data_IF_446300256906
#
_entry.id   IF_446300256906
#
_cell.length_a   1.000
_cell.length_b   1.000
_cell.length_c   1.000
_cell.angle_alpha   90.00
_cell.angle_beta   90.00
_cell.angle_gamma   90.00
#
_symmetry.space_group_name_H-M   'P 1'
#
loop_
_entity.id
_entity.type
_entity.pdbx_description
1 polymer ?
#
# COMPACT_ATOMS: atom_id res chain seq x y z
N UNK A 1 -15.91 75.11 2.37
CA UNK A 1 -16.48 73.62 2.83
C UNK A 1 -16.71 72.63 2.11
N UNK A 2 -15.83 71.52 2.45
CA UNK A 2 -15.82 70.57 1.08
C UNK A 2 -16.33 69.07 2.15
N UNK A 3 -17.79 68.37 1.60
CA UNK A 3 -18.12 67.48 2.28
C UNK A 3 -17.64 65.88 1.32
N UNK A 4 -16.89 65.58 2.12
CA UNK A 4 -16.30 64.19 1.74
C UNK A 4 -17.41 63.12 2.07
N UNK A 5 -17.86 62.17 1.15
CA UNK A 5 -18.81 61.07 1.23
C UNK A 5 -18.36 59.99 1.25
N UNK A 6 -18.26 59.41 2.61
CA UNK A 6 -17.56 58.16 3.11
C UNK A 6 -18.56 57.05 2.28
N UNK A 7 -17.79 56.24 1.06
CA UNK A 7 -18.76 55.44 0.35
C UNK A 7 -18.39 53.72 1.43
N UNK A 8 -19.78 53.29 1.90
CA UNK A 8 -19.17 52.29 2.90
C UNK A 8 -19.47 51.05 1.95
N UNK A 9 -18.27 50.33 1.54
CA UNK A 9 -17.94 48.92 0.72
C UNK A 9 -18.64 48.53 1.56
N UNK A 10 -19.58 47.42 1.46
CA UNK A 10 -20.42 46.16 2.06
C UNK A 10 -19.58 45.27 1.35
N UNK A 11 -18.92 44.60 2.68
CA UNK A 11 -18.01 43.15 1.64
C UNK A 11 -19.28 42.08 2.55
N UNK A 12 -19.95 41.43 0.83
CA UNK A 12 -20.90 40.21 0.96
C UNK A 12 -20.06 39.15 1.10
N UNK A 13 -20.06 38.28 1.67
CA UNK A 13 -19.12 36.85 2.02
C UNK A 13 -19.83 35.75 1.47
N UNK A 14 -18.73 35.66 0.00
CA UNK A 14 -19.21 34.47 -0.67
C UNK A 14 -19.13 33.47 0.20
N UNK A 15 -20.23 32.85 1.07
CA UNK A 15 -20.22 31.46 1.21
C UNK A 15 -19.67 30.42 0.14
N UNK A 16 -18.38 30.10 0.07
CA UNK A 16 -18.04 28.80 -0.79
C UNK A 16 -18.89 27.72 0.05
N UNK A 17 -19.98 27.38 -0.51
CA UNK A 17 -20.23 25.46 -0.24
C UNK A 17 -19.16 24.87 -0.78
N UNK A 18 -18.74 24.09 0.31
CA UNK A 18 -17.62 23.07 -0.37
C UNK A 18 -18.10 21.91 -0.62
N UNK A 19 -18.29 21.60 -1.75
CA UNK A 19 -18.86 19.79 -2.28
C UNK A 19 -18.56 19.05 -1.39
N UNK A 20 -19.47 18.05 -0.92
CA UNK A 20 -18.99 16.98 -0.86
C UNK A 20 -18.23 16.44 -1.29
N UNK A 21 -17.12 15.36 -0.87
CA UNK A 21 -16.00 14.19 -1.09
C UNK A 21 -15.69 13.14 -0.27
N UNK A 22 -15.76 12.04 -0.85
CA UNK A 22 -15.39 10.59 -0.44
C UNK A 22 -13.94 10.24 -0.42
N UNK A 23 -13.69 9.70 0.51
CA UNK A 23 -12.22 9.21 0.29
C UNK A 23 -11.87 8.61 -1.09
N UNK A 24 -10.62 8.47 -1.78
CA UNK A 24 -10.60 7.92 -3.11
C UNK A 24 -10.31 6.36 -3.03
N UNK A 25 -10.42 5.86 -1.92
CA UNK A 25 -10.50 4.57 -1.69
C UNK A 25 -11.73 3.93 -1.89
N UNK A 26 -12.81 4.90 -1.72
CA UNK A 26 -14.57 4.90 -2.69
C UNK A 26 -14.47 4.89 -3.82
N UNK A 27 -15.24 4.40 -4.84
CA UNK A 27 -15.08 4.61 -6.35
C UNK A 27 -16.19 3.75 -6.71
N UNK A 28 -16.76 3.95 -8.19
CA UNK A 28 -17.44 3.16 -9.28
C UNK A 28 -16.30 1.94 -8.93
N UNK A 29 -16.90 0.56 -9.19
CA UNK A 29 -16.58 -0.66 -9.54
C UNK A 29 -16.05 -1.25 -8.10
N UNK A 30 -15.85 -0.60 -7.07
CA UNK A 30 -15.34 -1.26 -5.80
C UNK A 30 -15.87 -2.35 -5.40
N UNK A 31 -15.16 -3.43 -4.36
CA UNK A 31 -16.16 -3.99 -3.72
C UNK A 31 -15.65 -3.70 -2.09
N UNK A 32 -17.10 -3.58 -1.30
CA UNK A 32 -17.33 -3.81 0.47
C UNK A 32 -17.11 -4.92 0.80
N UNK A 33 -16.58 -4.41 1.75
CA UNK A 33 -16.04 -6.02 2.51
C UNK A 33 -17.80 -6.60 3.02
N UNK A 34 -18.05 -8.20 3.05
CA UNK A 34 -19.37 -8.95 3.60
C UNK A 34 -19.22 -8.88 4.98
N UNK A 35 -20.25 -9.29 5.75
CA UNK A 35 -20.26 -9.81 6.85
C UNK A 35 -19.59 -9.08 8.31
N UNK A 36 -19.74 -8.01 7.92
CA UNK A 36 -19.16 -6.73 9.24
C UNK A 36 -19.95 -5.62 8.90
N UNK A 37 -19.93 -4.77 9.07
CA UNK A 37 -20.16 -2.95 9.16
C UNK A 37 -18.54 -2.44 8.23
N UNK A 38 -19.40 -1.59 7.17
CA UNK A 38 -18.28 -1.05 7.12
C UNK A 38 -18.47 0.58 6.86
N UNK A 39 -17.53 1.03 7.05
CA UNK A 39 -17.41 2.67 7.17
C UNK A 39 -16.92 2.92 5.67
N UNK A 40 -18.11 4.36 5.61
CA UNK A 40 -17.84 5.68 4.95
C UNK A 40 -17.63 6.36 5.01
N UNK A 41 -16.59 7.17 4.66
CA UNK A 41 -16.36 8.34 5.00
C UNK A 41 -15.78 9.45 3.88
N UNK A 42 -15.24 11.05 4.32
CA UNK A 42 -15.04 12.31 3.09
C UNK A 42 -15.06 13.22 4.06
N UNK A 43 -15.06 14.28 3.17
CA UNK A 43 -15.33 15.64 3.82
C UNK A 43 -16.78 16.16 3.01
N UNK A 44 -17.07 17.45 4.00
CA UNK A 44 -17.92 18.45 3.40
C UNK A 44 -17.68 19.64 4.60
N UNK A 45 -18.93 20.34 4.10
CA UNK A 45 -18.51 21.85 5.06
C UNK A 45 -18.84 21.26 6.29
N UNK A 46 -18.08 22.41 7.32
CA UNK A 46 -18.52 21.83 8.98
C UNK A 46 -20.17 21.77 9.12
N UNK A 47 -20.40 21.01 9.70
CA UNK A 47 -22.05 21.22 10.02
C UNK A 47 -23.05 20.57 8.84
N UNK A 48 -22.53 20.10 7.42
CA UNK A 48 -23.42 19.74 6.70
C UNK A 48 -23.67 18.80 6.92
N UNK A 49 -24.98 18.20 6.64
CA UNK A 49 -25.93 16.81 6.57
C UNK A 49 -25.36 15.79 5.37
N UNK A 50 -24.54 14.74 5.63
CA UNK A 50 -24.25 13.75 4.55
C UNK A 50 -25.24 12.67 4.68
N UNK A 51 -26.08 12.01 3.95
CA UNK A 51 -26.20 10.87 3.64
C UNK A 51 -25.97 10.34 3.06
N UNK A 52 -25.85 8.52 3.08
CA UNK A 52 -25.60 7.58 2.30
C UNK A 52 -26.57 6.21 1.86
N UNK A 53 -26.58 6.02 0.91
CA UNK A 53 -27.81 4.72 0.76
C UNK A 53 -27.12 3.84 -0.08
N UNK A 54 -27.06 2.44 0.04
CA UNK A 54 -26.79 1.40 -0.27
C UNK A 54 -27.26 0.22 -0.01
N UNK A 55 -27.61 -0.75 -0.75
CA UNK A 55 -28.35 -1.99 -0.46
C UNK A 55 -29.51 -2.02 0.47
N UNK A 56 -30.56 -1.16 0.14
CA UNK A 56 -31.84 -0.78 0.34
C UNK A 56 -31.18 -0.39 2.33
N UNK A 57 -30.61 -0.21 2.33
CA UNK A 57 -30.07 1.10 3.95
C UNK A 57 -29.69 2.54 3.60
N UNK A 58 -30.05 2.89 4.57
CA UNK A 58 -29.87 4.83 4.65
C UNK A 58 -29.09 5.39 6.09
N UNK A 59 -28.42 6.23 5.74
CA UNK A 59 -27.22 6.21 7.34
C UNK A 59 -27.03 7.73 6.97
N UNK A 60 -26.59 8.24 8.11
CA UNK A 60 -26.58 9.93 8.21
C UNK A 60 -25.36 10.34 8.67
N UNK A 61 -24.34 11.54 8.55
CA UNK A 61 -23.60 11.44 9.65
C UNK A 61 -23.15 13.14 9.43
N UNK A 62 -23.26 13.87 10.38
CA UNK A 62 -23.20 15.82 10.14
C UNK A 62 -21.05 15.45 10.03
N UNK A 63 -20.76 16.40 8.98
CA UNK A 63 -19.77 16.64 9.39
C UNK A 63 -19.31 17.46 10.39
N UNK A 64 -18.05 17.37 10.67
CA UNK A 64 -17.56 17.77 11.85
C UNK A 64 -16.91 19.14 11.89
N UNK A 65 -16.23 19.85 12.59
CA UNK A 65 -15.43 20.94 12.64
C UNK A 65 -14.37 21.27 11.25
N UNK A 66 -13.67 20.05 11.64
CA UNK A 66 -12.19 19.61 10.33
C UNK A 66 -12.72 19.31 9.22
N UNK A 67 -14.19 19.11 8.60
CA UNK A 67 -14.73 18.68 7.80
C UNK A 67 -15.11 17.63 7.15
N UNK A 68 -14.82 16.42 8.32
CA UNK A 68 -14.61 14.92 8.31
C UNK A 68 -15.71 15.00 8.56
N UNK A 69 -16.58 13.73 8.05
CA UNK A 69 -17.97 12.91 7.95
C UNK A 69 -17.64 11.57 8.03
N UNK A 70 -18.28 10.72 8.39
CA UNK A 70 -18.62 9.14 8.30
C UNK A 70 -19.51 8.84 8.71
N UNK A 71 -20.07 7.57 7.77
CA UNK A 71 -20.95 6.72 8.37
C UNK A 71 -20.28 5.22 8.36
N UNK A 72 -21.55 4.42 8.98
CA UNK A 72 -20.95 3.19 8.92
C UNK A 72 -22.64 2.14 8.78
N UNK A 73 -22.35 1.89 7.89
CA UNK A 73 -23.10 0.66 6.85
C UNK A 73 -23.21 -0.77 7.55
N UNK A 74 -24.57 -1.13 7.57
CA UNK A 74 -24.36 -2.54 8.48
C UNK A 74 -24.05 -3.62 7.45
N UNK A 75 -23.59 -4.71 8.69
CA UNK A 75 -23.42 -6.15 7.58
C UNK A 75 -24.12 -6.45 6.37
N UNK A 76 -23.30 -6.51 5.55
CA UNK A 76 -23.82 -6.57 3.90
C UNK A 76 -23.79 -8.24 3.55
N UNK A 77 -24.61 -8.92 2.93
CA UNK A 77 -24.39 -10.56 2.41
C UNK A 77 -23.64 -10.24 1.23
N UNK A 78 -22.78 -11.00 0.85
CA UNK A 78 -22.12 -11.05 -0.61
C UNK A 78 -23.06 -10.62 -1.70
N UNK A 79 -22.79 -9.81 -2.73
CA UNK A 79 -23.29 -10.11 -4.09
C UNK A 79 -22.64 -9.12 -4.77
N UNK A 80 -22.69 -10.11 -6.19
CA UNK A 80 -21.99 -10.25 -7.42
C UNK A 80 -22.71 -9.14 -8.22
N UNK A 81 -24.05 -8.83 -8.08
CA UNK A 81 -24.84 -7.83 -9.21
C UNK A 81 -24.44 -6.41 -8.49
N UNK A 82 -23.59 -5.66 -9.90
CA UNK A 82 -23.33 -4.50 -9.13
C UNK A 82 -24.22 -3.19 -8.75
N UNK A 83 -24.31 -2.83 -7.92
CA UNK A 83 -25.36 -1.59 -7.35
C UNK A 83 -24.70 -0.38 -7.03
N UNK A 84 -25.71 0.82 -6.68
CA UNK A 84 -24.77 1.69 -6.75
C UNK A 84 -25.06 2.37 -5.31
N UNK A 85 -23.97 2.78 -4.80
CA UNK A 85 -24.05 3.92 -3.50
C UNK A 85 -23.74 5.15 -4.13
N UNK A 86 -24.57 5.52 -3.24
CA UNK A 86 -25.51 7.07 -3.17
C UNK A 86 -25.29 8.07 -2.01
N UNK A 87 -24.65 9.03 -2.10
CA UNK A 87 -23.69 10.15 -1.19
C UNK A 87 -24.21 11.53 -1.53
N UNK A 88 -25.29 12.07 -0.85
CA UNK A 88 -26.53 13.16 -0.75
C UNK A 88 -26.25 14.06 0.84
N UNK A 89 -26.22 15.38 0.01
CA UNK A 89 -25.83 16.38 0.37
C UNK A 89 -26.30 18.02 0.23
N UNK A 90 -25.14 18.60 -0.03
CA UNK A 90 -25.16 19.88 -1.04
C UNK A 90 -24.96 19.44 -2.56
N UNK A 91 -24.47 18.37 -2.63
CA UNK A 91 -23.91 17.66 -3.72
C UNK A 91 -24.41 16.49 -4.19
N UNK A 92 -24.61 15.89 -5.33
CA UNK A 92 -25.03 14.39 -5.17
C UNK A 92 -23.86 13.28 -5.85
N UNK A 93 -22.98 12.21 -5.08
CA UNK A 93 -22.53 11.55 -5.81
C UNK A 93 -22.86 9.70 -5.66
N UNK A 94 -22.90 8.83 -6.82
CA UNK A 94 -23.32 8.23 -7.06
C UNK A 94 -21.93 7.06 -7.61
N UNK A 95 -21.36 6.46 -6.84
CA UNK A 95 -20.31 4.93 -7.10
C UNK A 95 -21.18 4.04 -7.50
N UNK A 96 -20.94 3.60 -8.94
CA UNK A 96 -21.57 2.79 -9.58
C UNK A 96 -21.55 1.17 -9.45
N UNK A 97 -21.84 0.55 -10.20
CA UNK A 97 -21.36 -1.31 -9.60
C UNK A 97 -20.39 -1.45 -9.07
N UNK A 98 -20.92 -0.85 -7.58
CA UNK A 98 -20.22 -1.51 -6.33
C UNK A 98 -20.89 -2.73 -5.65
N UNK A 99 -19.81 -3.89 -6.37
CA UNK A 99 -20.05 -4.94 -5.23
C UNK A 99 -19.64 -5.58 -3.82
N UNK A 100 -20.45 -6.33 -3.53
CA UNK A 100 -20.26 -6.92 -2.05
C UNK A 100 -19.45 -8.16 -1.42
N UNK A 101 -18.19 -8.47 -0.45
CA UNK A 101 -17.41 -9.30 -1.43
C UNK A 101 -16.58 -9.69 -0.16
N UNK A 102 -15.41 -10.30 -0.60
CA UNK A 102 -14.19 -10.66 0.46
C UNK A 102 -12.84 -9.41 0.15
N UNK A 103 -12.87 -8.49 0.51
CA UNK A 103 -11.39 -7.41 0.73
C UNK A 103 -10.35 -7.56 1.54
N UNK A 104 -9.37 -7.86 0.75
CA UNK A 104 -7.47 -8.09 1.22
C UNK A 104 -6.86 -6.86 0.74
N UNK A 105 -6.13 -6.70 2.05
CA UNK A 105 -4.55 -5.93 1.44
C UNK A 105 -3.76 -7.04 1.34
N UNK A 106 -3.04 -6.20 -0.19
CA UNK A 106 -2.14 -6.63 -0.41
C UNK A 106 -0.84 -5.92 -0.54
N UNK A 107 0.19 -6.18 0.44
CA UNK A 107 1.11 -5.26 0.80
C UNK A 107 2.14 -5.89 0.87
N UNK A 108 3.99 -5.53 1.63
CA UNK A 108 5.39 -5.77 1.61
C UNK A 108 5.99 -4.79 0.56
N UNK A 109 6.66 -5.58 -0.38
CA UNK A 109 7.76 -5.34 -1.51
C UNK A 109 7.73 -5.14 -2.10
N UNK A 110 8.77 -5.58 -3.31
CA UNK A 110 8.57 -5.85 -4.77
C UNK A 110 7.91 -7.33 -5.21
N UNK A 111 8.28 -8.03 -4.42
CA UNK A 111 7.56 -9.26 -4.39
C UNK A 111 6.37 -9.45 -4.57
N UNK A 112 5.41 -8.69 -3.43
CA UNK A 112 4.05 -8.32 -3.68
C UNK A 112 4.06 -7.50 -4.90
N UNK A 113 4.63 -6.69 -4.57
CA UNK A 113 4.27 -5.77 -5.81
C UNK A 113 4.47 -6.27 -7.54
N UNK A 114 5.18 -7.04 -7.20
CA UNK A 114 5.41 -7.65 -8.72
C UNK A 114 4.50 -7.66 -9.83
N UNK A 115 4.30 -7.59 -11.05
CA UNK A 115 3.29 -7.95 -11.57
C UNK A 115 2.52 -9.15 -12.50
N UNK A 116 1.94 -9.38 -12.74
CA UNK A 116 1.41 -10.48 -13.38
C UNK A 116 2.13 -10.17 -15.05
N UNK A 117 2.57 -9.60 -15.21
CA UNK A 117 2.94 -9.22 -17.28
C UNK A 117 4.57 -10.23 -16.68
N UNK A 118 5.07 -10.02 -15.54
CA UNK A 118 6.46 -10.33 -15.27
C UNK A 118 6.61 -11.81 -14.74
N UNK A 119 5.52 -12.12 -13.82
CA UNK A 119 5.53 -13.98 -13.53
C UNK A 119 5.53 -14.55 -14.58
N UNK A 120 5.47 -16.02 -14.18
CA UNK A 120 5.27 -17.06 -15.07
C UNK A 120 3.87 -16.91 -16.22
N UNK A 121 3.59 -17.65 -17.55
CA UNK A 121 2.60 -17.60 -18.26
C UNK A 121 1.58 -16.09 -18.24
N UNK A 122 2.65 -15.17 -18.37
CA UNK A 122 1.76 -14.06 -18.51
C UNK A 122 0.60 -13.74 -19.51
N UNK A 123 0.96 -13.99 -20.37
CA UNK A 123 -0.18 -14.36 -21.74
C UNK A 123 -1.35 -15.28 -21.68
N UNK A 124 -1.22 -16.46 -21.09
CA UNK A 124 -1.86 -17.65 -20.83
C UNK A 124 -2.94 -16.88 -19.85
N UNK A 125 -2.04 -16.30 -18.41
CA UNK A 125 -2.98 -15.56 -17.51
C UNK A 125 -3.97 -14.37 -17.87
N UNK A 126 -3.11 -13.43 -18.72
CA UNK A 126 -4.31 -12.68 -19.96
C UNK A 126 -5.34 -12.71 -20.38
N UNK A 127 -5.06 -14.18 -21.77
CA UNK A 127 -5.80 -14.51 -22.29
C UNK A 127 -6.93 -14.71 -21.46
N UNK A 128 -7.05 -15.70 -20.48
CA UNK A 128 -7.37 -16.70 -19.30
C UNK A 128 -8.42 -15.14 -18.05
N UNK A 129 -8.00 -14.34 -18.38
CA UNK A 129 -8.31 -13.85 -16.85
C UNK A 129 -10.10 -12.73 -17.29
N UNK A 130 -10.86 -13.56 -17.35
CA UNK A 130 -12.13 -13.51 -17.30
C UNK A 130 -13.06 -13.71 -16.12
N UNK A 131 -12.21 -12.52 -15.50
CA UNK A 131 -12.78 -12.92 -13.99
C UNK A 131 -13.50 -10.81 -13.23
N UNK A 132 -14.64 -10.59 -13.26
CA UNK A 132 -14.76 -8.90 -13.65
C UNK A 132 -15.24 -9.01 -11.72
N UNK A 133 -15.51 -9.83 -11.19
CA UNK A 133 -15.83 -9.59 -9.98
C UNK A 133 -14.53 -9.90 -8.70
N UNK A 134 -13.31 -10.18 -9.47
CA UNK A 134 -12.25 -9.70 -9.34
C UNK A 134 -11.85 -8.18 -8.94
N UNK A 135 -11.41 -7.52 -8.21
CA UNK A 135 -11.39 -6.18 -8.70
C UNK A 135 -10.24 -5.50 -8.00
N UNK A 136 -9.33 -4.40 -8.48
CA UNK A 136 -7.56 -3.82 -8.00
C UNK A 136 -7.87 -2.42 -7.72
N UNK A 137 -7.33 -1.72 -6.57
CA UNK A 137 -6.87 -0.79 -6.37
C UNK A 137 -5.60 -0.55 -5.95
N UNK A 138 -4.78 0.38 -6.73
CA UNK A 138 -3.47 0.53 -6.02
C UNK A 138 -3.30 1.80 -5.77
N UNK A 139 -2.80 1.81 -4.69
CA UNK A 139 -2.16 3.06 -3.69
C UNK A 139 -0.81 3.31 -4.50
N UNK A 140 -1.01 5.04 -4.89
CA UNK A 140 0.67 5.66 -4.81
C UNK A 140 1.73 5.51 -3.82
N UNK A 141 2.49 5.39 -4.37
CA UNK A 141 3.83 5.26 -3.82
C UNK A 141 4.51 7.19 -3.27
N UNK A 142 4.23 7.33 -2.04
CA UNK A 142 3.87 8.41 -1.35
C UNK A 142 4.93 8.21 0.12
N UNK A 143 6.53 8.68 0.14
CA UNK A 143 7.23 8.66 1.64
C UNK A 143 7.51 10.00 1.93
N UNK A 144 6.62 9.59 3.24
CA UNK A 144 6.28 11.24 3.86
C UNK A 144 6.22 10.89 5.64
N UNK A 145 6.42 12.16 6.03
CA UNK A 145 6.25 12.14 8.01
C UNK A 145 5.07 12.80 8.05
N UNK A 146 4.14 13.08 7.20
CA UNK A 146 2.85 13.97 7.30
C UNK A 146 1.77 12.66 7.14
N UNK A 147 1.04 12.55 7.86
CA UNK A 147 -0.05 11.71 7.94
C UNK A 147 -1.31 11.96 6.58
N UNK A 148 -1.02 11.22 5.69
CA UNK A 148 -1.50 11.47 4.17
C UNK A 148 -3.56 10.97 4.84
N UNK A 149 -4.15 11.93 4.33
CA UNK A 149 -5.50 11.66 4.85
C UNK A 149 -6.44 11.22 3.37
N UNK A 150 -5.97 10.83 2.15
CA UNK A 150 -6.63 10.22 1.07
C UNK A 150 -5.12 10.40 -0.43
N UNK A 151 -5.50 9.54 -1.12
CA UNK A 151 -4.71 9.06 -2.50
C UNK A 151 -5.24 9.65 -3.89
N UNK A 152 -4.61 9.14 -4.93
CA UNK A 152 -5.31 8.86 -6.14
C UNK A 152 -5.00 7.93 -6.51
N UNK A 153 -6.39 6.81 -6.89
CA UNK A 153 -6.24 5.78 -7.24
C UNK A 153 -7.69 5.14 -7.83
N UNK A 154 -8.00 4.34 -8.89
CA UNK A 154 -9.47 4.05 -9.21
C UNK A 154 -9.71 2.31 -9.15
N UNK A 155 -10.51 1.25 -8.41
CA UNK A 155 -10.78 0.17 -8.99
C UNK A 155 -11.11 -0.65 -10.25
N UNK A 156 -10.31 -1.31 -10.90
CA UNK A 156 -10.21 -2.05 -11.88
C UNK A 156 -10.27 -3.19 -11.67
N UNK A 157 -11.58 -3.60 -12.59
CA UNK A 157 -11.98 -4.93 -12.41
C UNK A 157 -10.21 -5.80 -13.38
N UNK A 158 -10.16 -7.35 -13.22
CA UNK A 158 -9.55 -8.06 -13.54
C UNK A 158 -9.90 -8.51 -15.15
N UNK A 159 -9.33 -8.47 -15.83
CA UNK A 159 -10.00 -8.57 -17.14
C UNK A 159 -8.68 -9.10 -18.49
N UNK A 160 -8.88 -9.49 -19.61
CA UNK A 160 -7.32 -9.72 -20.15
C UNK A 160 -6.59 -8.86 -20.52
N UNK A 161 -7.16 -7.27 -20.88
CA UNK A 161 -6.64 -6.16 -20.88
C UNK A 161 -6.08 -5.40 -19.31
N UNK A 162 -6.25 -5.91 -18.53
CA UNK A 162 -6.06 -5.09 -17.73
C UNK A 162 -4.98 -6.11 -16.19
N UNK A 163 -5.16 -7.17 -16.49
CA UNK A 163 -4.77 -7.95 -15.33
C UNK A 163 -3.01 -8.35 -15.00
N UNK A 164 -2.43 -8.21 -16.35
CA UNK A 164 -0.79 -7.89 -16.72
C UNK A 164 -0.66 -6.72 -15.71
N UNK A 165 -0.89 -5.63 -15.11
CA UNK A 165 -1.04 -4.60 -14.35
C UNK A 165 -1.02 -5.10 -12.74
N UNK A 166 -1.78 -5.70 -12.60
CA UNK A 166 -2.17 -6.09 -11.13
C UNK A 166 -1.12 -6.96 -10.24
N UNK A 167 -0.91 -6.44 -9.06
CA UNK A 167 0.40 -7.19 -8.12
C UNK A 167 0.13 -9.44 -8.88
N UNK A 168 0.77 -9.72 -9.23
CA UNK A 168 0.63 -11.09 -9.15
C UNK A 168 0.21 -11.88 -7.95
N UNK A 169 0.79 -11.91 -7.27
CA UNK A 169 0.38 -12.49 -5.70
C UNK A 169 -0.87 -12.17 -5.40
N UNK A 170 -1.17 -10.74 -5.54
CA UNK A 170 -2.24 -10.33 -4.85
C UNK A 170 -3.50 -11.17 -5.72
N UNK A 171 -3.23 -10.15 -7.18
CA UNK A 171 -3.79 -11.09 -8.43
C UNK A 171 -4.77 -13.32 -7.86
N UNK A 172 -3.42 -13.71 -7.81
CA UNK A 172 -3.55 -15.09 -7.97
C UNK A 172 -4.41 -15.87 -6.61
N UNK A 173 -3.97 -15.29 -5.30
CA UNK A 173 -4.23 -15.38 -4.59
C UNK A 173 -6.00 -14.94 -4.57
N UNK A 174 -6.44 -13.70 -4.81
CA UNK A 174 -7.44 -13.03 -5.02
C UNK A 174 -8.59 -14.32 -5.86
N UNK A 175 -8.29 -14.76 -7.04
CA UNK A 175 -8.60 -15.68 -7.96
C UNK A 175 -8.79 -17.25 -7.30
N UNK A 176 -7.92 -17.31 -6.34
CA UNK A 176 -8.16 -18.72 -5.27
C UNK A 176 -9.47 -18.16 -4.48
N UNK A 177 -9.61 -17.41 -3.99
CA UNK A 177 -10.56 -17.12 -3.09
C UNK A 177 -12.02 -16.91 -3.76
N UNK A 178 -11.65 -16.32 -5.06
CA UNK A 178 -12.84 -16.20 -5.97
C UNK A 178 -13.63 -17.58 -5.84
N UNK A 179 -12.53 -18.20 -6.70
CA UNK A 179 -13.19 -19.66 -7.03
C UNK A 179 -13.65 -20.51 -6.01
N UNK A 180 -13.07 -20.35 -4.66
CA UNK A 180 -13.65 -21.54 -3.70
C UNK A 180 -14.46 -20.83 -2.92
N UNK A 181 -15.02 -19.41 -2.93
CA UNK A 181 -16.19 -18.83 -2.09
C UNK A 181 -17.32 -18.54 -3.03
N UNK A 182 -16.98 -18.53 -4.48
CA UNK A 182 -17.88 -18.16 -5.67
C UNK A 182 -18.63 -16.56 -4.79
N UNK A 183 -17.74 -15.72 -4.68
CA UNK A 183 -17.45 -14.25 -3.94
C UNK A 183 -17.54 -13.26 -4.63
N UNK A 184 -17.55 -12.19 -5.10
CA UNK A 184 -16.55 -11.36 -5.68
C UNK A 184 -15.10 -10.79 -4.69
N UNK A 185 -14.39 -10.19 -5.07
CA UNK A 185 -12.89 -10.05 -4.39
C UNK A 185 -12.13 -8.61 -4.84
N UNK A 186 -12.31 -7.62 -4.26
CA UNK A 186 -11.60 -6.49 -3.99
C UNK A 186 -9.76 -6.57 -2.71
N UNK A 187 -9.35 -5.88 -4.28
CA UNK A 187 -7.63 -6.34 -3.56
C UNK A 187 -7.44 -5.06 -3.35
N UNK A 188 -7.04 -4.48 -2.43
CA UNK A 188 -6.01 -2.94 -2.10
C UNK A 188 -4.45 -3.27 -2.27
N UNK A 189 -3.98 -3.22 -3.52
CA UNK A 189 -2.11 -3.40 -3.55
C UNK A 189 -1.70 -1.75 -3.35
N UNK A 190 -1.17 -1.94 -2.44
CA UNK A 190 -0.19 -0.90 -1.69
C UNK A 190 1.44 -1.23 -1.85
N UNK A 191 2.39 -1.98 -1.96
CA UNK A 191 3.55 -2.48 -2.45
C UNK A 191 4.28 -1.49 -2.50
N UNK A 192 5.57 -1.62 -2.10
CA UNK A 192 6.57 -0.94 -2.59
C UNK A 192 8.08 -1.87 -2.50
N UNK A 193 8.43 -1.78 -3.85
CA UNK A 193 10.06 -2.15 -3.76
C UNK A 193 10.47 -1.58 -2.68
N UNK A 194 11.40 -2.80 -1.87
CA UNK A 194 12.71 -2.22 -1.57
C UNK A 194 12.38 -1.57 0.10
N UNK A 195 11.32 -1.62 0.30
CA UNK A 195 10.41 -0.81 1.31
C UNK A 195 11.26 -2.06 2.26
N UNK A 196 11.66 -1.10 3.73
CA UNK A 196 11.89 -2.01 5.11
C UNK A 196 10.16 -2.11 6.15
N UNK A 197 10.42 -3.33 6.69
CA UNK A 197 8.85 -3.33 7.49
C UNK A 197 9.28 -2.10 8.43
N UNK A 198 10.04 -1.38 9.12
CA UNK A 198 9.78 -0.64 10.17
C UNK A 198 9.42 1.32 9.27
N UNK A 199 9.11 1.42 7.78
CA UNK A 199 8.60 2.03 7.02
C UNK A 199 7.13 2.01 7.80
N UNK A 200 6.37 0.77 7.44
CA UNK A 200 5.17 0.84 7.41
C UNK A 200 4.82 0.56 8.55
N UNK A 201 5.19 1.07 10.47
CA UNK A 201 4.83 1.06 11.50
C UNK A 201 4.97 2.61 11.94
N UNK A 202 3.77 3.18 12.41
CA UNK A 202 4.07 4.33 13.61
C UNK A 202 5.16 4.72 14.04
N UNK A 203 5.87 5.71 13.62
CA UNK A 203 7.18 6.03 14.06
C UNK A 203 7.33 6.24 15.95
N UNK A 204 6.65 6.67 16.57
CA UNK A 204 6.40 6.81 17.78
C UNK A 204 6.36 5.64 18.43
N UNK A 205 5.89 4.44 17.73
CA UNK A 205 5.81 3.52 18.68
C UNK A 205 7.54 2.15 18.07
N UNK A 206 7.87 2.67 16.96
CA UNK A 206 9.43 2.02 17.00
C UNK A 206 10.32 3.05 17.65
N UNK A 207 9.90 4.28 18.22
CA UNK A 207 11.16 5.11 19.14
C UNK A 207 11.09 4.41 20.19
N UNK A 208 9.42 3.58 20.66
CA UNK A 208 9.76 3.10 22.30
C UNK A 208 10.21 1.50 22.00
N UNK A 209 10.84 1.11 21.21
CA UNK A 209 10.86 -0.29 20.38
C UNK A 209 12.82 -0.80 20.90
N UNK A 210 13.04 -1.35 22.08
CA UNK A 210 14.54 -1.26 22.00
C UNK A 210 15.07 -2.09 20.61
N UNK A 211 14.83 -3.04 20.52
CA UNK A 211 14.96 -4.12 19.03
C UNK A 211 15.73 -2.29 17.43
N UNK A 212 14.88 -1.34 17.93
CA UNK A 212 15.23 -0.58 16.61
C UNK A 212 15.82 0.68 17.38
N UNK A 213 16.12 0.52 18.39
CA UNK A 213 16.84 1.65 18.77
C UNK A 213 18.10 2.06 17.60
N UNK A 214 19.00 0.87 17.31
CA UNK A 214 20.25 1.34 16.71
C UNK A 214 20.20 2.12 15.30
N UNK A 215 19.17 1.29 14.53
CA UNK A 215 18.81 1.92 13.38
C UNK A 215 17.93 3.35 13.29
N UNK A 216 16.99 3.16 14.34
CA UNK A 216 15.96 4.92 14.66
C UNK A 216 17.49 5.95 15.06
N UNK A 217 18.45 5.57 15.70
CA UNK A 217 19.68 6.58 15.84
C UNK A 217 20.31 6.87 14.61
N UNK A 218 20.61 6.02 13.59
CA UNK A 218 21.32 5.94 12.40
C UNK A 218 20.30 7.20 11.20
N UNK A 219 19.06 7.08 11.40
CA UNK A 219 17.92 8.03 11.10
C UNK A 219 18.21 8.99 11.33
N UNK A 220 17.99 9.02 12.80
CA UNK A 220 18.16 10.90 13.59
C UNK A 220 19.20 11.56 12.58
N UNK A 221 20.88 10.82 12.64
CA UNK A 221 21.73 11.30 12.41
C UNK A 221 21.48 11.54 10.25
N UNK A 222 20.97 10.79 9.81
CA UNK A 222 20.76 10.97 8.25
C UNK A 222 19.35 12.03 8.21
N UNK A 223 18.85 12.51 9.05
CA UNK A 223 17.79 13.37 8.99
C UNK A 223 18.42 15.19 9.05
N UNK A 224 19.56 14.71 10.23
CA UNK A 224 19.65 15.92 10.54
C UNK A 224 21.36 16.16 9.59
N UNK A 225 21.51 15.45 8.39
CA UNK A 225 22.99 15.85 7.83
C UNK A 225 23.09 15.50 6.37
N UNK A 226 21.42 15.03 5.92
CA UNK A 226 20.99 14.77 4.32
C UNK A 226 21.03 15.99 3.79
N UNK A 227 21.80 16.18 3.06
CA UNK A 227 22.18 17.55 1.98
C UNK A 227 21.60 17.26 0.74
N UNK A 228 20.42 17.16 0.26
CA UNK A 228 19.66 17.06 -1.32
C UNK A 228 20.23 17.97 -2.35
N UNK A 229 20.88 18.95 -2.14
CA UNK A 229 21.86 19.95 -3.09
C UNK A 229 23.06 19.13 -3.19
N UNK A 230 23.86 19.00 -2.03
CA UNK A 230 25.11 18.52 -2.18
C UNK A 230 25.03 16.75 -2.72
N UNK A 231 23.61 15.91 -2.96
CA UNK A 231 23.69 15.09 -3.09
C UNK A 231 23.64 15.26 -4.72
N UNK A 232 22.56 16.21 -5.13
CA UNK A 232 22.58 16.44 -6.67
C UNK A 232 23.84 17.13 -7.53
N UNK A 233 24.67 17.84 -6.35
CA UNK A 233 25.94 18.31 -7.33
C UNK A 233 26.72 17.33 -7.66
N UNK A 234 27.26 16.49 -6.49
CA UNK A 234 27.76 15.29 -6.81
C UNK A 234 27.19 14.43 -7.76
N UNK A 235 26.16 13.81 -8.11
CA UNK A 235 25.99 13.44 -9.32
C UNK A 235 25.40 14.11 -10.77
N UNK A 236 25.82 15.29 -10.71
CA UNK A 236 25.85 16.37 -12.17
C UNK A 236 27.28 16.10 -12.13
N UNK A 237 27.86 16.20 -11.36
CA UNK A 237 29.72 16.10 -11.82
C UNK A 237 29.97 14.70 -12.19
N UNK A 238 29.68 13.63 -11.41
CA UNK A 238 29.75 12.43 -11.72
C UNK A 238 28.76 12.26 -13.37
N UNK A 239 27.86 12.64 -13.71
CA UNK A 239 27.04 12.61 -15.02
C UNK A 239 27.89 13.11 -15.98
N UNK A 240 28.37 14.25 -15.89
CA UNK A 240 29.16 15.05 -16.59
C UNK A 240 30.74 14.10 -17.03
N UNK A 241 31.20 13.53 -15.66
CA UNK A 241 32.51 12.64 -16.52
C UNK A 241 31.53 11.19 -16.77
N UNK A 242 30.77 10.97 -16.84
CA UNK A 242 29.80 9.89 -17.73
C UNK A 242 29.93 9.89 -19.25
N UNK A 243 29.23 10.79 -18.86
CA UNK A 243 29.00 11.65 -20.66
C UNK A 243 30.22 12.09 -21.53
N UNK A 244 31.37 12.79 -21.09
CA UNK A 244 32.78 12.60 -21.38
C UNK A 244 33.26 11.00 -21.67
N UNK A 245 33.13 10.37 -21.05
CA UNK A 245 33.78 8.36 -21.26
C UNK A 245 32.49 7.81 -21.72
N UNK A 246 31.59 8.37 -22.06
CA UNK A 246 30.74 7.70 -22.95
C UNK A 246 30.49 7.92 -24.71
N UNK A 247 31.23 9.61 -24.62
CA UNK A 247 31.33 9.95 -25.78
C UNK A 247 32.18 8.95 -26.58
N UNK A 248 33.46 9.30 -25.99
CA UNK A 248 34.79 8.64 -25.79
C UNK A 248 34.62 7.01 -26.21
N UNK A 249 33.75 6.26 -25.72
CA UNK A 249 33.53 4.69 -25.97
C UNK A 249 33.14 5.10 -27.30
N UNK A 250 31.98 5.87 -27.47
CA UNK A 250 31.22 5.49 -28.91
C UNK A 250 32.13 5.61 -29.84
N UNK A 251 33.19 6.84 -29.85
CA UNK A 251 33.75 7.19 -30.82
C UNK A 251 35.30 5.97 -30.96
N UNK A 252 35.23 5.18 -30.04
CA UNK A 252 36.41 3.78 -30.19
C UNK A 252 35.81 2.88 -30.36
N UNK A 253 34.10 2.42 -30.61
CA UNK A 253 33.59 1.22 -30.63
C UNK A 253 33.49 0.30 -29.70
N UNK A 254 33.99 1.31 -28.48
CA UNK A 254 33.60 0.18 -26.88
C UNK A 254 32.70 0.27 -26.35
N UNK A 255 32.41 -0.38 -25.56
CA UNK A 255 31.35 -0.49 -24.31
C UNK A 255 31.25 0.69 -23.62
N UNK A 256 29.64 0.93 -23.93
CA UNK A 256 29.41 2.98 -23.22
C UNK A 256 29.72 2.30 -21.10
N UNK A 257 30.32 2.82 -21.06
CA UNK A 257 30.24 2.81 -19.18
C UNK A 257 29.15 2.90 -18.62
N UNK A 258 28.25 2.15 -17.29
CA UNK A 258 27.30 2.76 -17.04
C UNK A 258 26.87 4.27 -16.12
N UNK A 259 25.59 4.47 -17.04
CA UNK A 259 25.30 5.58 -16.36
C UNK A 259 25.46 5.70 -14.77
N UNK A 260 25.28 6.60 -14.41
CA UNK A 260 25.29 6.81 -13.10
C UNK A 260 23.88 7.22 -12.55
N UNK A 261 23.40 6.52 -11.66
CA UNK A 261 22.05 6.84 -10.88
C UNK A 261 21.92 8.01 -10.06
N UNK A 262 20.58 8.77 -10.71
CA UNK A 262 20.37 9.74 -9.47
C UNK A 262 20.15 9.60 -8.36
N UNK A 263 20.46 10.36 -7.47
CA UNK A 263 20.48 10.48 -6.05
C UNK A 263 18.92 9.84 -5.33
N UNK A 264 18.86 9.00 -5.00
CA UNK A 264 17.27 8.57 -4.24
C UNK A 264 17.21 9.87 -3.01
N UNK A 265 16.16 10.83 -2.79
CA UNK A 265 16.19 11.18 -1.42
C UNK A 265 15.57 10.33 -0.41
N UNK A 266 16.52 9.49 1.16
CA UNK A 266 16.49 8.92 1.93
C UNK A 266 15.26 9.28 2.55
N UNK A 267 15.20 10.47 2.82
CA UNK A 267 13.92 11.55 3.21
C UNK A 267 12.22 11.17 3.17
N UNK A 268 12.40 10.84 1.70
CA UNK A 268 11.36 10.47 1.12
C UNK A 268 11.62 9.11 0.78
N UNK A 269 11.80 8.10 1.02
CA UNK A 269 11.86 7.03 1.00
C UNK A 269 11.63 5.71 1.60
N UNK A 270 11.66 4.59 0.92
CA UNK A 270 10.50 3.53 1.48
C UNK A 270 11.55 2.50 2.90
N UNK A 271 12.63 3.22 3.12
CA UNK A 271 13.32 2.56 4.14
C UNK A 271 13.04 3.23 5.73
N UNK A 272 12.88 4.86 5.56
CA UNK A 272 12.52 5.69 6.41
C UNK A 272 11.50 4.93 7.35
N UNK A 273 11.67 4.98 8.67
CA UNK A 273 10.86 4.65 9.90
C UNK A 273 9.67 5.89 9.27
N UNK A 274 8.11 4.93 9.49
CA UNK A 274 6.92 5.18 9.63
C UNK A 274 6.35 6.48 8.24
N UNK A 275 7.71 6.03 7.05
CA UNK A 275 7.23 7.24 5.72
C UNK A 275 6.10 6.33 4.80
N UNK A 276 5.81 5.24 4.71
CA UNK A 276 5.00 4.37 4.09
C UNK A 276 3.75 4.01 4.64
N UNK A 277 3.87 3.85 6.41
CA UNK A 277 2.45 4.22 7.37
C UNK A 277 2.32 5.49 7.12
N UNK A 278 2.72 6.67 6.91
CA UNK A 278 2.12 7.96 6.71
C UNK A 278 1.49 8.20 5.10
N UNK A 279 1.93 7.72 4.43
CA UNK A 279 1.75 8.36 2.71
C UNK A 279 0.72 6.81 2.35
N UNK A 280 1.15 5.74 2.87
CA UNK A 280 1.01 5.03 1.85
C UNK A 280 -0.52 3.87 2.59
N UNK A 281 -0.25 3.39 3.81
CA UNK A 281 -1.23 2.82 4.54
C UNK A 281 -2.39 3.32 5.43
N UNK A 282 -2.17 4.69 5.80
CA UNK A 282 -2.81 5.60 6.33
C UNK A 282 -4.12 5.97 5.63
N UNK A 283 -4.07 6.23 4.64
CA UNK A 283 -4.90 6.48 3.33
C UNK A 283 -6.35 5.93 3.45
N UNK A 284 -6.27 4.45 3.66
CA UNK A 284 -6.74 3.42 3.52
C UNK A 284 -7.17 2.28 4.48
N UNK A 285 -6.86 2.88 5.66
CA UNK A 285 -6.60 2.44 7.27
C UNK A 285 -8.62 3.05 7.23
N UNK A 286 -9.01 1.63 7.90
CA UNK A 286 -10.33 2.13 7.76
C UNK A 286 -11.59 1.70 6.90
N UNK A 287 -10.99 1.59 6.25
CA UNK A 287 -12.11 0.43 4.77
C UNK A 287 -12.07 -0.86 5.70
N UNK A 288 -13.08 -1.25 5.27
CA UNK A 288 -13.69 -2.95 5.88
C UNK A 288 -12.77 -4.07 5.00
N UNK A 289 -12.23 -4.86 5.87
CA UNK A 289 -11.07 -5.66 5.22
C UNK A 289 -11.57 -7.07 5.98
N UNK A 290 -11.51 -8.40 5.20
CA UNK A 290 -11.37 -9.54 5.89
C UNK A 290 -9.77 -9.36 6.45
N UNK A 291 -8.74 -9.19 5.40
CA UNK A 291 -7.61 -9.33 6.40
C UNK A 291 -5.97 -8.45 5.27
N UNK A 292 -5.14 -9.09 6.02
CA UNK A 292 -3.89 -9.11 4.73
C UNK A 292 -3.37 -9.93 4.44
N UNK A 293 -2.63 -9.69 3.43
CA UNK A 293 -1.18 -10.61 2.79
C UNK A 293 -0.26 -9.84 2.47
N UNK A 294 1.11 -10.63 3.12
CA UNK A 294 2.30 -9.41 3.68
C UNK A 294 3.55 -10.06 2.82
N UNK A 295 4.56 -9.61 1.72
CA UNK A 295 5.80 -10.09 1.50
C UNK A 295 6.58 -9.48 0.80
N UNK A 296 7.25 -9.51 2.20
CA UNK A 296 8.34 -8.21 2.35
C UNK A 296 9.26 -9.42 3.59
N UNK A 297 10.56 -9.05 3.52
CA UNK A 297 11.66 -9.44 4.50
C UNK A 297 12.92 -8.67 3.72
N UNK A 298 12.85 -9.23 2.70
CA UNK A 298 14.41 -9.26 1.86
C UNK A 298 15.71 -7.45 2.16
N UNK A 299 14.63 -6.69 2.51
CA UNK A 299 15.23 -5.31 3.16
C UNK A 299 15.47 -5.30 4.49
N UNK A 300 15.08 -6.33 4.96
CA UNK A 300 15.50 -6.30 6.38
C UNK A 300 16.06 -7.72 6.67
N UNK A 301 16.94 -8.50 6.03
CA UNK A 301 17.58 -9.83 5.96
C UNK A 301 18.60 -9.24 6.74
N UNK A 302 19.56 -8.12 6.69
CA UNK A 302 20.61 -7.94 7.48
C UNK A 302 20.07 -7.28 8.95
N UNK A 303 19.16 -7.16 9.52
CA UNK A 303 19.05 -7.21 11.05
C UNK A 303 17.67 -8.01 11.18
N UNK A 304 17.86 -9.65 10.64
CA UNK A 304 16.77 -10.21 11.20
C UNK A 304 16.67 -10.50 13.05
N UNK A 305 17.48 -9.81 13.54
CA UNK A 305 17.16 -10.43 14.96
C UNK A 305 16.51 -9.44 15.97
N UNK A 306 16.79 -7.84 15.02
CA UNK A 306 15.62 -7.01 15.28
C UNK A 306 14.10 -7.00 14.48
N UNK A 307 13.94 -7.82 13.15
CA UNK A 307 12.96 -8.34 13.05
C UNK A 307 11.85 -9.04 13.64
N UNK A 308 12.51 -9.96 14.16
CA UNK A 308 11.96 -10.74 15.90
C UNK A 308 10.56 -10.11 16.32
N UNK A 309 11.02 -8.19 16.89
CA UNK A 309 10.12 -7.75 17.41
C UNK A 309 9.45 -6.65 16.26
N UNK A 310 10.01 -6.64 15.33
CA UNK A 310 9.19 -5.70 14.50
C UNK A 310 8.37 -5.29 13.82
N UNK A 311 8.15 -7.24 13.14
CA UNK A 311 7.66 -7.34 12.48
C UNK A 311 6.04 -7.98 12.77
N UNK A 312 5.89 -8.72 14.49
CA UNK A 312 5.00 -8.13 14.94
C UNK A 312 4.16 -7.52 15.48
N UNK A 313 5.32 -5.95 16.17
CA UNK A 313 4.80 -4.79 16.23
C UNK A 313 4.01 -4.42 15.44
N UNK A 314 4.52 -4.35 14.00
CA UNK A 314 4.24 -4.25 12.86
C UNK A 314 2.43 -4.59 12.55
N UNK A 315 2.37 -6.02 12.26
CA UNK A 315 1.06 -6.71 12.51
C UNK A 315 0.03 -5.77 13.99
N UNK A 316 0.62 -5.84 15.03
CA UNK A 316 -0.62 -5.13 16.27
C UNK A 316 -0.79 -3.96 15.81
N UNK A 317 0.08 -3.04 15.31
CA UNK A 317 0.32 -1.57 15.12
C UNK A 317 -1.06 -1.45 13.79
N UNK A 318 -1.25 -2.87 12.73
CA UNK A 318 -2.41 -2.45 11.60
C UNK A 318 -3.45 -2.62 12.78
N UNK A 319 -3.33 -3.57 13.06
CA UNK A 319 -4.64 -4.00 13.71
C UNK A 319 -5.66 -3.63 14.39
N UNK A 320 -4.82 -2.31 15.68
CA UNK A 320 -5.21 -1.45 15.99
C UNK A 320 -5.36 -0.22 15.87
N UNK A 321 -5.03 0.14 14.44
CA UNK A 321 -5.48 1.54 13.85
C UNK A 321 -6.65 1.07 12.81
N UNK A 322 -6.89 0.16 12.57
CA UNK A 322 -7.61 -0.70 12.19
C UNK A 322 -9.33 -0.80 12.77
N UNK A 323 -8.72 -1.22 13.88
CA UNK A 323 -10.06 -1.40 14.98
C UNK A 323 -10.94 -2.34 14.78
N UNK A 324 -10.46 -3.34 13.92
CA UNK A 324 -11.51 -4.77 13.25
C UNK A 324 -11.10 -6.02 14.01
N UNK A 325 -10.43 -5.63 15.27
CA UNK A 325 -9.72 -7.26 15.84
C UNK A 325 -8.72 -7.96 15.50
N UNK A 326 -8.24 -8.91 15.70
CA UNK A 326 -7.41 -9.51 15.24
C UNK A 326 -7.34 -10.19 13.55
N UNK A 327 -7.85 -9.23 12.75
CA UNK A 327 -7.93 -9.41 11.25
C UNK A 327 -6.70 -10.82 10.97
N UNK A 328 -6.85 -11.59 10.11
CA UNK A 328 -6.28 -12.43 9.38
C UNK A 328 -5.25 -11.73 8.95
N UNK A 329 -3.93 -12.43 9.25
CA UNK A 329 -2.74 -11.28 8.60
C UNK A 329 -1.44 -13.15 8.17
N UNK A 330 -1.53 -12.60 6.73
CA UNK A 330 -0.57 -13.78 6.35
C UNK A 330 0.69 -13.65 5.55
N UNK A 331 1.27 -14.03 5.69
CA UNK A 331 2.42 -13.58 4.90
C UNK A 331 3.56 -14.64 4.36
N UNK A 332 4.38 -14.27 3.49
CA UNK A 332 4.98 -15.25 2.45
C UNK A 332 6.71 -15.36 3.58
N UNK A 333 6.89 -16.19 3.10
CA UNK A 333 8.49 -16.31 3.82
C UNK A 333 9.46 -16.34 2.40
N UNK A 334 10.94 -15.20 3.10
CA UNK A 334 11.69 -15.45 1.67
C UNK A 334 11.81 -16.76 1.09
N UNK A 335 12.01 -16.53 -0.22
CA UNK A 335 12.45 -17.68 -1.08
C UNK A 335 13.90 -18.27 -0.81
N UNK A 336 14.22 -19.38 -0.90
CA UNK A 336 15.91 -19.37 -1.25
C UNK A 336 16.44 -19.03 -2.10
N UNK A 337 17.74 -17.80 -2.06
CA UNK A 337 18.29 -16.87 -2.32
C UNK A 337 19.64 -16.91 -2.18
N UNK A 338 20.50 -16.89 -2.84
CA UNK A 338 21.96 -16.55 -2.47
C UNK A 338 22.91 -18.29 -2.75
N UNK A 339 23.88 -18.10 -3.24
CA UNK A 339 24.84 -19.42 -3.31
C UNK A 339 24.98 -20.69 -2.13
N UNK A 340 24.64 -21.79 -2.44
CA UNK A 340 24.37 -22.52 -1.71
C UNK A 340 25.82 -22.99 -0.89
N UNK A 341 26.09 -23.38 0.40
CA UNK A 341 26.73 -23.49 0.87
C UNK A 341 27.46 -25.40 1.63
N UNK A 342 28.53 -25.46 1.23
CA UNK A 342 29.15 -26.38 1.59
C UNK A 342 28.30 -27.27 3.01
N UNK A 343 28.87 -26.38 4.31
CA UNK A 343 28.39 -26.37 5.51
C UNK A 343 27.33 -25.33 6.20
N UNK A 344 26.55 -25.33 7.05
CA UNK A 344 26.02 -24.58 7.65
C UNK A 344 26.51 -23.43 8.63
N UNK A 345 26.09 -22.26 7.99
CA UNK A 345 26.85 -20.73 8.58
C UNK A 345 26.05 -19.49 8.91
N UNK A 346 26.60 -19.07 9.92
CA UNK A 346 25.70 -17.94 10.49
C UNK A 346 24.90 -17.43 8.72
N UNK A 347 23.89 -17.44 8.61
CA UNK A 347 23.55 -16.23 7.54
C UNK A 347 22.30 -15.70 7.36
N UNK A 348 22.24 -14.50 7.66
CA UNK A 348 21.16 -13.60 7.72
C UNK A 348 19.95 -13.91 7.05
N UNK A 349 20.40 -14.23 5.79
CA UNK A 349 18.66 -15.15 4.76
C UNK A 349 17.70 -15.99 6.36
N UNK A 350 18.77 -16.77 6.18
CA UNK A 350 18.15 -18.34 7.38
C UNK A 350 17.96 -17.88 8.52
N UNK A 351 18.05 -16.82 8.62
CA UNK A 351 17.64 -15.96 10.19
C UNK A 351 16.52 -14.64 9.84
N UNK A 352 16.62 -14.94 9.18
CA UNK A 352 14.98 -13.84 8.74
C UNK A 352 13.87 -14.80 8.41
N UNK A 353 14.45 -15.68 7.92
CA UNK A 353 13.08 -16.65 7.74
C UNK A 353 12.73 -17.83 9.00
N UNK A 354 13.41 -17.54 10.19
CA UNK A 354 13.38 -17.63 11.20
C UNK A 354 12.36 -16.99 12.24
N UNK A 355 12.53 -15.81 12.08
CA UNK A 355 11.95 -14.51 12.28
C UNK A 355 10.84 -14.25 11.69
N UNK A 356 10.47 -14.67 10.81
CA UNK A 356 9.38 -14.68 10.38
C UNK A 356 8.37 -15.51 10.66
N UNK A 357 9.30 -16.96 11.02
CA UNK A 357 8.13 -18.55 11.42
C UNK A 357 7.84 -17.96 12.79
N UNK A 358 8.91 -17.24 13.85
CA UNK A 358 8.55 -16.71 15.20
C UNK A 358 7.61 -15.72 15.58
N UNK A 359 7.09 -15.16 14.57
CA UNK A 359 5.91 -14.21 14.60
C UNK A 359 4.53 -15.21 14.80
N UNK A 360 4.41 -16.57 14.05
CA UNK A 360 2.84 -17.11 14.43
C UNK A 360 3.19 -17.57 15.81
N UNK A 361 4.10 -17.65 16.98
CA UNK A 361 3.65 -17.87 18.11
C UNK A 361 3.65 -16.86 19.10
N UNK A 362 3.63 -15.30 18.56
CA UNK A 362 3.48 -14.26 19.49
C UNK A 362 2.02 -13.43 18.94
N UNK A 363 1.20 -14.11 17.71
CA UNK A 363 -0.26 -13.33 17.39
C UNK A 363 -1.13 -14.50 17.07
N UNK A 364 -2.22 -14.18 17.43
CA UNK A 364 -3.50 -15.07 16.55
C UNK A 364 -3.28 -14.82 15.33
N UNK A 365 -4.44 -15.60 14.45
CA UNK A 365 -5.05 -15.25 13.13
C UNK A 365 -3.35 -14.95 12.20
N UNK A 366 -2.65 -15.88 12.54
CA UNK A 366 -1.41 -15.38 11.51
C UNK A 366 -1.15 -16.68 11.07
N UNK A 367 -0.20 -16.86 9.40
CA UNK A 367 -0.22 -17.51 8.68
C UNK A 367 1.23 -17.07 8.14
N UNK A 368 1.81 -18.62 7.70
CA UNK A 368 3.29 -18.04 6.95
C UNK A 368 2.88 -19.07 5.95
N UNK A 369 3.24 -18.41 4.83
CA UNK A 369 3.49 -19.32 3.62
C UNK A 369 4.58 -19.69 2.95
N UNK A 370 5.26 -20.75 3.56
CA UNK A 370 6.65 -21.59 2.92
C UNK A 370 6.92 -21.30 1.22
N UNK A 371 8.22 -21.16 1.14
CA UNK A 371 8.43 -21.20 -0.12
C UNK A 371 10.14 -20.97 -0.23
N UNK A 372 9.89 -21.64 0.09
CA UNK A 372 11.61 -22.17 0.47
C UNK A 372 12.36 -23.03 -0.84
N UNK A 373 11.13 -23.76 -1.39
CA UNK A 373 11.31 -24.57 -2.75
C UNK A 373 10.63 -23.68 -4.25
N UNK A 374 10.55 -22.49 -4.04
CA UNK A 374 9.40 -22.34 -5.14
C UNK A 374 10.75 -21.13 -6.06
N UNK A 375 11.80 -20.86 -5.23
CA UNK A 375 13.10 -19.56 -5.59
C UNK A 375 13.82 -20.11 -6.93
N UNK A 376 14.61 -20.13 -7.81
CA UNK A 376 15.16 -19.85 -8.62
C UNK A 376 16.55 -19.11 -7.40
N UNK A 377 17.63 -20.03 -6.94
CA UNK A 377 18.64 -19.92 -5.93
C UNK A 377 19.69 -18.56 -6.23
N UNK A 378 19.47 -18.24 -7.65
CA UNK A 378 20.06 -17.08 -7.72
C UNK A 378 19.16 -15.67 -8.00
N UNK A 379 17.74 -15.78 -8.37
CA UNK A 379 17.61 -14.71 -7.95
C UNK A 379 16.31 -14.26 -6.83
N UNK A 380 16.28 -12.77 -6.13
CA UNK A 380 15.70 -12.53 -5.05
C UNK A 380 14.12 -12.28 -5.48
N UNK A 381 13.51 -12.68 -7.07
CA UNK A 381 12.23 -12.58 -7.12
C UNK A 381 11.90 -13.66 -7.86
N UNK A 382 11.46 -14.70 -7.12
CA UNK A 382 10.95 -15.77 -7.84
C UNK A 382 9.85 -15.33 -8.61
N UNK A 383 9.63 -16.51 -10.17
CA UNK A 383 7.93 -15.62 -11.10
C UNK A 383 7.27 -16.70 -10.86
N UNK A 384 7.16 -17.52 -9.96
CA UNK A 384 6.43 -18.73 -10.13
C UNK A 384 5.52 -18.05 -8.94
N UNK A 385 4.63 -16.75 -8.94
CA UNK A 385 3.63 -16.31 -8.33
C UNK A 385 2.48 -17.14 -7.96
N UNK A 386 2.35 -17.86 -8.79
CA UNK A 386 0.92 -18.56 -9.08
C UNK A 386 0.89 -19.43 -7.53
N UNK A 387 2.27 -20.61 -7.39
CA UNK A 387 2.89 -21.22 -6.13
C UNK A 387 2.68 -20.24 -4.96
N UNK A 388 3.38 -19.61 -5.13
CA UNK A 388 3.11 -18.71 -3.68
C UNK A 388 2.12 -18.34 -3.03
N UNK A 389 0.94 -17.66 -4.46
CA UNK A 389 -0.53 -17.35 -3.97
C UNK A 389 -1.11 -18.33 -3.38
N UNK A 390 -0.74 -19.56 -3.61
CA UNK A 390 -2.21 -20.75 -3.40
C UNK A 390 -1.26 -21.38 -2.55
N UNK A 391 -0.36 -21.41 -1.32
CA UNK A 391 -0.03 -21.31 -0.23
C UNK A 391 -0.58 -20.78 0.84
#
# INVERSE_FOLDING_TARGET
MSKRLLSLFLLVPFLVSAEIKVSSIFGSRMVLQREQANPVWGWAAPGEKVAVTFAGQKHTATAGKDGAWRVKLQPLNANAKGQTLTISGSNKLELTDVLVGEVWVCSGQSNMAWSVDRAYDPDLESLTAKFPNIRLISVPQVGTQDPQKDFKGEWVAATPETVKQFSAVGYFFGRTLHQALDVPVGLIDNAWGGSAAEAWIRRDLLAKLPAAAPYMAQWKQTEATYDSAKAAATYESRLKKWQTAATAARKAGKPVPRRPRAPRNPLTGQHRPGNLYNGVLKPIIGYGIRGAIWYQGESNSGRAKAYRDVFPLMIQNWRDEWGQGDFPFYWVQLADFRDEQPEPLDDNWAELREAQTMTMDRLKNTGEAVIIDVGEGRDIHPRDKQTVAKR
#
